data_IF_474204308315
#
_entry.id   IF_474204308315
#
_cell.length_a   1.000
_cell.length_b   1.000
_cell.length_c   1.000
_cell.angle_alpha   90.00
_cell.angle_beta   90.00
_cell.angle_gamma   90.00
#
_symmetry.space_group_name_H-M   'P 1'
#
loop_
_entity.id
_entity.type
_entity.pdbx_description
1 polymer ?
#
# COMPACT_ATOMS: atom_id res chain seq x y z
N UNK A 1 -6.68 -14.70 8.63
CA UNK A 1 -7.54 -14.09 9.68
C UNK A 1 -8.26 -13.26 8.65
N UNK A 2 -9.75 -13.06 8.72
CA UNK A 2 -10.91 -12.82 7.83
C UNK A 2 -11.17 -11.32 8.98
N UNK A 3 -10.62 -10.21 8.51
CA UNK A 3 -11.95 -8.88 9.37
C UNK A 3 -13.35 -9.36 8.44
N UNK A 4 -14.12 -10.00 9.63
CA UNK A 4 -14.95 -10.11 9.20
C UNK A 4 -16.52 -9.27 8.64
N UNK A 5 -16.23 -7.98 8.74
CA UNK A 5 -16.35 -6.84 8.08
C UNK A 5 -15.68 -6.09 6.51
N UNK A 6 -15.93 -6.00 5.48
CA UNK A 6 -14.69 -5.58 4.60
C UNK A 6 -14.41 -3.98 4.74
N UNK A 7 -13.38 -3.24 5.25
CA UNK A 7 -13.57 -2.13 5.53
C UNK A 7 -14.89 -1.00 4.60
N UNK A 8 -15.84 -0.26 5.32
CA UNK A 8 -16.10 1.07 4.00
C UNK A 8 -15.39 2.32 3.45
N UNK A 9 -14.30 2.33 4.58
CA UNK A 9 -13.59 3.92 4.33
C UNK A 9 -11.96 3.12 4.73
N UNK A 10 -11.17 4.21 3.79
CA UNK A 10 -9.88 4.02 3.89
C UNK A 10 -9.02 5.18 4.81
N UNK A 11 -8.10 5.40 5.54
CA UNK A 11 -7.64 6.85 5.83
C UNK A 11 -6.78 6.64 4.69
N UNK A 12 -6.70 8.43 4.08
CA UNK A 12 -5.30 8.96 3.33
C UNK A 12 -4.45 9.31 3.55
N UNK A 13 -4.24 9.14 5.57
CA UNK A 13 -3.39 9.10 6.19
C UNK A 13 -2.15 8.17 6.08
N UNK A 14 -2.34 6.87 5.71
CA UNK A 14 -2.06 5.55 5.84
C UNK A 14 -1.74 5.34 4.04
N UNK A 15 -0.24 4.52 4.41
CA UNK A 15 -0.13 4.61 2.76
C UNK A 15 0.08 2.57 2.81
N UNK A 16 -0.58 2.09 2.08
CA UNK A 16 -0.77 0.36 2.07
C UNK A 16 0.17 -0.19 1.24
N UNK A 17 1.11 -1.13 1.32
CA UNK A 17 2.08 -1.74 0.47
C UNK A 17 1.53 -2.88 0.58
N UNK A 18 1.28 -3.74 -0.64
CA UNK A 18 0.86 -4.95 -0.52
C UNK A 18 1.89 -5.61 -1.08
N UNK A 19 2.72 -7.04 -0.82
CA UNK A 19 3.60 -7.36 -1.78
C UNK A 19 3.17 -9.16 -1.48
N UNK A 20 2.80 -9.59 -2.32
CA UNK A 20 2.44 -11.12 -2.43
C UNK A 20 3.25 -11.93 -3.56
N UNK A 21 3.52 -13.17 -3.25
CA UNK A 21 3.97 -14.28 -4.57
C UNK A 21 2.42 -14.59 -5.40
N UNK A 22 3.03 -15.12 -6.37
CA UNK A 22 1.89 -15.71 -6.98
C UNK A 22 1.51 -17.17 -7.25
N UNK A 23 2.20 -17.97 -6.48
CA UNK A 23 1.99 -19.23 -6.30
C UNK A 23 2.10 -19.84 -4.75
N UNK A 24 1.70 -18.53 -3.91
CA UNK A 24 1.15 -18.42 -2.52
C UNK A 24 -0.20 -19.15 -2.51
N UNK A 25 -0.19 -21.12 -2.69
CA UNK A 25 -0.78 -22.05 -2.16
C UNK A 25 -2.09 -21.52 -1.00
N UNK A 26 -1.49 -21.09 0.22
CA UNK A 26 -1.77 -21.01 1.33
C UNK A 26 -3.04 -19.77 1.80
N UNK A 27 -2.77 -18.25 0.80
CA UNK A 27 -3.15 -17.52 0.91
C UNK A 27 -3.03 -17.43 -0.71
N UNK A 28 -3.92 -17.32 -1.53
CA UNK A 28 -4.35 -17.49 -2.82
C UNK A 28 -4.28 -15.88 -2.90
N UNK A 29 -3.48 -15.74 -4.50
CA UNK A 29 -2.58 -14.38 -4.86
C UNK A 29 -3.81 -13.32 -5.21
N UNK A 30 -5.49 -13.80 -5.61
CA UNK A 30 -6.62 -13.10 -5.62
C UNK A 30 -7.29 -12.28 -4.71
N UNK A 31 -6.39 -12.73 -3.29
CA UNK A 31 -6.74 -12.13 -2.08
C UNK A 31 -6.34 -10.88 -1.89
N UNK A 32 -5.21 -10.80 -2.60
CA UNK A 32 -4.20 -9.67 -2.63
C UNK A 32 -4.59 -8.68 -3.49
N UNK A 33 -4.99 -9.22 -4.58
CA UNK A 33 -6.04 -8.14 -5.81
C UNK A 33 -7.09 -7.45 -5.08
N UNK A 34 -7.93 -8.64 -4.66
CA UNK A 34 -9.20 -8.17 -3.75
C UNK A 34 -8.86 -7.10 -2.69
N UNK A 35 -8.20 -7.16 -1.90
CA UNK A 35 -7.79 -6.06 -0.43
C UNK A 35 -7.29 -4.54 -1.46
N UNK A 36 -6.54 -5.12 -2.41
CA UNK A 36 -5.60 -3.96 -3.01
C UNK A 36 -6.75 -2.87 -3.69
N UNK A 37 -8.03 -3.66 -4.59
CA UNK A 37 -9.29 -3.32 -5.40
C UNK A 37 -10.01 -2.84 -4.54
N UNK A 38 -10.49 -3.15 -3.23
CA UNK A 38 -11.04 -2.80 -2.22
C UNK A 38 -10.99 -1.17 -1.33
N UNK A 39 -9.40 -1.30 -1.15
CA UNK A 39 -9.13 -0.27 -0.25
C UNK A 39 -8.99 0.68 -1.46
N UNK A 40 -8.43 0.61 -2.33
CA UNK A 40 -8.72 1.82 -3.87
C UNK A 40 -10.06 2.30 -3.78
N UNK A 41 -10.76 1.29 -4.36
CA UNK A 41 -12.47 2.10 -3.97
C UNK A 41 -12.95 2.57 -2.62
N UNK A 42 -12.22 2.32 -1.33
CA UNK A 42 -12.55 2.98 0.10
C UNK A 42 -11.58 4.23 -0.14
N UNK A 43 -10.90 4.84 -1.33
CA UNK A 43 -10.00 5.80 -1.17
C UNK A 43 -8.72 6.12 -0.62
N UNK A 44 -8.38 4.51 -0.59
CA UNK A 44 -7.25 4.58 0.37
C UNK A 44 -5.53 4.52 -0.84
N UNK A 45 -4.44 4.86 -0.16
CA UNK A 45 -3.54 4.71 -0.69
C UNK A 45 -2.66 3.42 -0.34
N UNK A 46 -2.83 2.41 -1.70
CA UNK A 46 -2.24 1.57 -1.91
C UNK A 46 -1.69 0.77 -3.06
N UNK A 47 -0.45 0.27 -2.73
CA UNK A 47 0.01 -0.45 -3.75
C UNK A 47 -0.40 -1.69 -3.74
N UNK A 48 0.08 -3.22 -4.70
CA UNK A 48 0.22 -4.49 -4.79
C UNK A 48 1.21 -4.41 -5.79
N UNK A 49 2.06 -5.22 -5.73
CA UNK A 49 3.52 -5.81 -5.85
C UNK A 49 3.36 -7.22 -5.57
N UNK A 50 3.09 -7.91 -7.16
CA UNK A 50 3.34 -9.58 -7.16
C UNK A 50 4.45 -9.72 -7.78
N UNK A 51 5.33 -11.03 -6.60
CA UNK A 51 6.18 -11.34 -6.84
C UNK A 51 6.19 -12.88 -7.75
N UNK A 52 6.84 -13.10 -8.66
CA UNK A 52 6.61 -14.44 -9.64
C UNK A 52 7.67 -15.44 -9.47
N UNK A 53 6.49 -16.78 -9.17
CA UNK A 53 7.49 -17.81 -8.40
C UNK A 53 7.73 -18.17 -7.14
N UNK A 54 7.14 -17.63 -6.33
CA UNK A 54 6.80 -17.12 -4.95
C UNK A 54 5.93 -17.62 -4.26
N UNK A 55 6.29 -18.55 -3.36
CA UNK A 55 4.82 -19.43 -2.67
C UNK A 55 4.30 -18.34 -1.30
N UNK A 56 3.81 -19.35 0.17
CA UNK A 56 3.83 -18.64 1.09
C UNK A 56 5.17 -18.31 1.83
N UNK A 57 6.28 -17.23 1.16
CA UNK A 57 7.29 -16.86 2.07
C UNK A 57 7.68 -15.98 1.90
N UNK A 58 8.71 -15.10 2.15
CA UNK A 58 9.90 -14.31 1.54
C UNK A 58 10.58 -14.07 1.29
N UNK A 59 11.10 -13.62 0.40
CA UNK A 59 12.77 -13.99 -0.78
C UNK A 59 13.19 -12.28 -0.61
N UNK A 60 14.53 -12.63 -1.43
CA UNK A 60 15.15 -11.05 -1.54
C UNK A 60 14.34 -10.02 -2.08
N UNK A 61 13.61 -10.33 -3.37
CA UNK A 61 13.17 -9.24 -4.23
C UNK A 61 11.93 -8.67 -3.12
N UNK A 62 10.85 -9.49 -2.62
CA UNK A 62 9.80 -9.38 -1.81
C UNK A 62 10.44 -8.08 -0.67
N UNK A 63 11.80 -8.82 -0.24
CA UNK A 63 12.22 -7.42 0.71
C UNK A 63 12.39 -6.46 0.18
N UNK A 64 13.75 -6.35 -1.10
CA UNK A 64 13.94 -5.26 -1.65
C UNK A 64 12.59 -4.37 -2.24
N UNK A 65 11.45 -5.00 -2.57
CA UNK A 65 10.09 -4.13 -2.71
C UNK A 65 9.66 -3.30 -2.04
N UNK A 66 9.80 -4.38 -0.17
CA UNK A 66 9.46 -3.47 1.14
C UNK A 66 10.46 -2.27 1.51
N UNK A 67 11.77 -2.37 0.87
CA UNK A 67 12.60 -1.51 1.42
C UNK A 67 12.74 -0.35 0.68
N UNK A 68 11.99 -0.47 -0.60
CA UNK A 68 12.33 0.45 -1.78
C UNK A 68 10.89 1.50 -1.38
N UNK A 69 9.64 1.08 -0.92
CA UNK A 69 8.44 1.61 -1.03
C UNK A 69 8.88 2.31 0.33
N UNK A 70 9.83 1.64 1.70
CA UNK A 70 9.75 2.60 2.88
C UNK A 70 10.80 3.85 2.53
N UNK A 71 11.69 3.88 1.69
CA UNK A 71 12.52 4.77 1.43
C UNK A 71 12.35 5.81 0.41
N UNK A 72 11.17 5.85 -0.66
CA UNK A 72 11.30 6.34 -1.68
C UNK A 72 9.67 6.20 -1.73
N UNK A 73 8.77 5.98 -1.05
CA UNK A 73 7.45 6.40 -1.39
C UNK A 73 7.14 7.53 -0.89
N UNK A 74 6.58 8.65 -1.66
CA UNK A 74 5.84 9.74 -1.22
C UNK A 74 4.81 9.05 -1.20
N UNK A 75 3.63 9.58 -0.14
CA UNK A 75 2.27 9.35 0.22
C UNK A 75 1.33 10.37 -0.41
N UNK A 76 0.49 9.53 -1.35
CA UNK A 76 -0.33 10.08 -2.37
C UNK A 76 -0.77 11.29 -1.92
N UNK A 77 -1.47 12.00 -0.29
CA UNK A 77 -1.85 12.83 0.12
C UNK A 77 -0.88 13.94 -0.01
N UNK A 78 0.14 14.25 -0.09
CA UNK A 78 1.50 15.11 -0.34
C UNK A 78 1.20 15.41 -2.11
N UNK A 79 0.90 14.34 -3.04
CA UNK A 79 0.76 15.16 -4.17
C UNK A 79 -0.71 15.63 -4.32
N UNK A 80 -1.90 15.04 -3.80
CA UNK A 80 -3.43 15.69 -3.73
C UNK A 80 -3.29 16.66 -2.80
N UNK A 81 -2.74 17.37 -1.63
CA UNK A 81 -2.00 18.68 -1.04
C UNK A 81 -1.58 19.55 -2.31
N UNK A 82 -0.54 19.33 -3.32
CA UNK A 82 0.62 19.92 -3.80
C UNK A 82 -0.50 20.20 -5.30
N UNK A 83 -1.43 19.49 -5.04
CA UNK A 83 -2.04 19.71 -6.70
C UNK A 83 -3.70 20.60 -6.25
N UNK A 84 -4.15 20.26 -5.10
CA UNK A 84 -5.69 21.60 -4.34
C UNK A 84 -4.76 22.93 -4.61
N UNK A 85 -3.74 23.57 -4.50
CA UNK A 85 -3.59 24.39 -3.83
C UNK A 85 -3.60 25.22 -3.01
N UNK A 86 -3.92 23.61 -1.92
CA UNK A 86 -4.07 24.51 -0.44
C UNK A 86 -2.94 25.00 0.45
N UNK A 87 -3.28 26.11 1.14
CA UNK A 87 -1.16 26.71 1.73
C UNK A 87 -1.32 25.05 2.52
N UNK A 88 0.06 25.21 2.37
CA UNK A 88 0.94 24.17 3.26
C UNK A 88 0.64 24.65 4.43
N UNK A 89 0.30 23.97 5.66
CA UNK A 89 0.31 24.42 7.11
C UNK A 89 -0.36 23.66 7.97
N UNK A 90 -1.34 22.77 7.62
CA UNK A 90 -2.24 21.82 9.06
C UNK A 90 -1.72 20.44 9.12
N UNK A 91 -1.00 19.80 8.17
CA UNK A 91 -0.68 18.91 8.33
C UNK A 91 0.73 18.09 8.30
N UNK A 92 1.62 17.45 9.07
CA UNK A 92 3.06 16.94 9.35
C UNK A 92 4.12 17.43 8.11
N UNK A 93 4.87 18.43 8.45
CA UNK A 93 5.52 18.54 7.12
C UNK A 93 7.28 18.00 8.27
N UNK A 94 7.45 16.79 7.85
CA UNK A 94 8.60 16.31 8.15
C UNK A 94 9.79 17.15 7.36
N UNK A 95 10.28 18.30 8.16
CA UNK A 95 11.75 18.65 7.92
C UNK A 95 12.70 17.45 7.84
N UNK A 96 13.62 17.23 6.82
CA UNK A 96 14.28 16.71 6.27
C UNK A 96 15.87 17.48 6.55
N UNK A 97 16.25 17.37 8.00
CA UNK A 97 17.34 17.98 8.22
C UNK A 97 18.96 17.54 7.23
#
# INVERSE_FOLDING_TARGET
GRFITLPEKASTRTTIHLIHGDYDEQVPLHHAQQAEHRLTACGGDVTLDIVDDLEHAIDHRSMELALNHLRYTVPKRYFDEALSGAKPGDDDVIVMM
#
